data_IF_919935980173
#
_entry.id   IF_919935980173
#
_cell.length_a   1.000
_cell.length_b   1.000
_cell.length_c   1.000
_cell.angle_alpha   90.00
_cell.angle_beta   90.00
_cell.angle_gamma   90.00
#
_symmetry.space_group_name_H-M   'P 1'
#
loop_
_entity.id
_entity.type
_entity.pdbx_description
1 polymer ?
#
# COMPACT_ATOMS: atom_id res chain seq x y z
N UNK A 1 -24.62 -9.98 -23.50
CA UNK A 1 -23.66 -11.02 -22.35
C UNK A 1 -22.65 -9.32 -22.59
N UNK A 2 -22.28 -8.49 -21.19
CA UNK A 2 -21.36 -8.13 -21.08
C UNK A 2 -19.96 -9.05 -20.70
N UNK A 3 -18.62 -8.97 -22.22
CA UNK A 3 -17.61 -9.53 -21.47
C UNK A 3 -17.28 -9.04 -20.24
N UNK A 4 -17.12 -9.79 -19.27
CA UNK A 4 -16.17 -9.27 -18.20
C UNK A 4 -14.85 -9.49 -18.19
N UNK A 5 -14.14 -8.56 -18.26
CA UNK A 5 -12.64 -8.34 -18.00
C UNK A 5 -11.93 -9.07 -16.83
N UNK A 6 -11.05 -9.56 -17.88
CA UNK A 6 -10.22 -11.23 -17.14
C UNK A 6 -8.97 -9.94 -16.57
N UNK A 7 -8.62 -10.00 -15.19
CA UNK A 7 -6.90 -9.41 -14.69
C UNK A 7 -5.98 -10.22 -14.32
N UNK A 8 -5.17 -10.49 -14.04
CA UNK A 8 -4.27 -11.41 -13.89
C UNK A 8 -3.70 -10.57 -12.05
N UNK A 9 -3.94 -11.75 -11.38
CA UNK A 9 -3.34 -11.55 -9.85
C UNK A 9 -2.03 -12.10 -9.42
N UNK A 10 -1.09 -11.66 -8.67
CA UNK A 10 -0.17 -12.34 -7.99
C UNK A 10 -0.31 -11.98 -6.29
N UNK A 11 0.46 -12.49 -5.03
CA UNK A 11 0.44 -12.51 -4.10
C UNK A 11 1.73 -12.45 -3.42
N UNK A 12 2.60 -11.48 -2.81
CA UNK A 12 3.79 -11.39 -2.68
C UNK A 12 4.21 -11.70 -1.22
N UNK A 13 4.74 -12.20 -0.23
CA UNK A 13 5.01 -12.25 1.38
C UNK A 13 4.07 -12.84 1.83
N UNK A 14 2.91 -13.16 1.60
CA UNK A 14 1.53 -13.71 2.21
C UNK A 14 2.05 -15.48 2.60
N UNK A 15 2.06 -15.41 3.96
CA UNK A 15 1.62 -16.62 4.22
C UNK A 15 0.68 -17.83 3.63
N UNK A 16 0.41 -18.81 3.82
CA UNK A 16 0.06 -20.00 3.15
C UNK A 16 -1.38 -19.72 3.68
N UNK A 17 -1.69 -20.02 5.02
CA UNK A 17 -2.64 -19.40 5.68
C UNK A 17 -4.07 -18.71 5.39
N UNK A 18 -3.03 -17.17 4.64
CA UNK A 18 -3.36 -16.05 4.62
C UNK A 18 -3.33 -16.24 2.78
N UNK A 19 -2.77 -16.79 2.31
CA UNK A 19 -3.15 -16.75 0.74
C UNK A 19 -4.53 -17.83 0.27
N UNK A 20 -4.69 -18.73 1.35
CA UNK A 20 -5.60 -19.55 1.10
C UNK A 20 -6.65 -18.42 1.33
N UNK A 21 -6.78 -17.72 2.14
CA UNK A 21 -8.32 -17.36 2.69
C UNK A 21 -8.14 -15.66 1.24
N UNK A 22 -7.16 -15.40 1.08
CA UNK A 22 -7.66 -14.12 0.10
C UNK A 22 -7.93 -15.03 -1.49
N UNK A 23 -7.44 -15.88 -1.87
CA UNK A 23 -7.59 -16.74 -2.73
C UNK A 23 -9.32 -17.33 -2.97
N UNK A 24 -9.59 -17.76 -1.61
CA UNK A 24 -10.97 -18.26 -1.53
C UNK A 24 -11.46 -17.02 -1.73
N UNK A 25 -11.71 -15.75 -0.90
CA UNK A 25 -11.98 -14.71 -1.04
C UNK A 25 -12.47 -14.02 -2.38
N UNK A 26 -11.42 -14.10 -2.84
CA UNK A 26 -11.44 -13.14 -4.08
C UNK A 26 -12.40 -14.37 -5.66
N UNK A 27 -12.12 -15.46 -5.44
CA UNK A 27 -12.53 -16.65 -6.62
C UNK A 27 -13.74 -16.50 -6.58
N UNK A 28 -14.51 -16.18 -4.61
CA UNK A 28 -15.78 -16.02 -4.33
C UNK A 28 -16.73 -14.87 -4.67
N UNK A 29 -15.70 -13.86 -4.62
CA UNK A 29 -16.25 -12.24 -5.09
C UNK A 29 -16.51 -12.21 -6.87
N UNK A 30 -15.52 -13.25 -7.49
CA UNK A 30 -15.43 -13.38 -8.48
C UNK A 30 -16.39 -14.08 -8.97
N UNK A 31 -16.64 -15.22 -8.81
CA UNK A 31 -17.77 -16.23 -9.11
C UNK A 31 -18.99 -15.48 -8.76
N UNK A 32 -19.11 -14.53 -7.78
CA UNK A 32 -20.80 -13.91 -7.24
C UNK A 32 -21.34 -12.69 -7.85
N UNK A 33 -19.86 -12.44 -8.73
CA UNK A 33 -20.92 -11.23 -9.80
C UNK A 33 -20.44 -9.82 -8.49
N UNK A 34 -19.72 -9.64 -7.71
CA UNK A 34 -19.85 -8.77 -6.87
C UNK A 34 -18.36 -7.97 -6.97
N UNK A 35 -17.21 -8.50 -8.06
CA UNK A 35 -16.64 -8.00 -9.03
C UNK A 35 -17.00 -7.85 -10.46
N UNK A 36 -16.39 -6.50 -10.92
CA UNK A 36 -16.74 -6.07 -12.45
C UNK A 36 -15.84 -6.98 -13.38
N UNK A 37 -15.09 -7.72 -12.88
CA UNK A 37 -13.42 -8.22 -13.29
C UNK A 37 -13.40 -9.59 -13.10
N UNK A 38 -12.57 -10.79 -13.84
CA UNK A 38 -12.81 -12.02 -13.56
C UNK A 38 -11.19 -11.41 -13.06
N UNK A 39 -10.70 -12.29 -11.65
CA UNK A 39 -9.19 -12.68 -11.44
C UNK A 39 -8.87 -13.79 -11.56
N UNK A 40 -7.90 -13.89 -12.32
CA UNK A 40 -6.71 -15.42 -12.49
C UNK A 40 -5.59 -15.07 -11.78
N UNK A 41 -5.08 -15.97 -11.63
CA UNK A 41 -3.77 -15.95 -10.84
C UNK A 41 -2.71 -16.75 -11.62
N UNK A 42 -1.18 -15.39 -11.55
CA UNK A 42 -0.23 -15.70 -11.93
C UNK A 42 0.61 -15.53 -11.83
N UNK A 43 1.90 -15.99 -12.15
CA UNK A 43 3.83 -15.57 -11.17
C UNK A 43 3.48 -13.71 -11.08
N UNK A 44 4.25 -13.45 -9.94
CA UNK A 44 4.24 -12.09 -9.91
C UNK A 44 5.04 -11.21 -10.98
N UNK A 45 5.77 -12.24 -11.91
CA UNK A 45 6.15 -11.55 -12.87
C UNK A 45 5.30 -11.12 -14.33
N UNK A 46 3.82 -11.70 -14.32
CA UNK A 46 3.26 -11.80 -15.50
C UNK A 46 1.83 -11.37 -14.69
N UNK A 47 1.56 -10.99 -13.20
CA UNK A 47 0.69 -10.11 -13.14
C UNK A 47 0.41 -8.40 -12.99
N UNK A 48 -0.82 -8.50 -13.52
CA UNK A 48 -1.78 -7.20 -13.56
C UNK A 48 -1.55 -6.56 -12.38
N UNK A 49 -2.22 -7.50 -10.99
CA UNK A 49 -2.70 -6.79 -9.84
C UNK A 49 -0.96 -7.59 -9.07
N UNK A 50 -0.82 -6.43 -8.29
CA UNK A 50 0.02 -7.09 -7.23
C UNK A 50 -0.29 -6.79 -6.28
N UNK A 51 -0.78 -7.77 -5.19
CA UNK A 51 -1.40 -7.77 -3.62
C UNK A 51 -0.08 -7.86 -2.77
N UNK A 52 1.14 -6.97 -2.50
CA UNK A 52 2.26 -7.06 -1.13
C UNK A 52 1.57 -6.91 0.26
N UNK A 53 2.14 -7.63 0.70
CA UNK A 53 2.27 -7.97 2.33
C UNK A 53 2.97 -6.90 2.85
N UNK A 54 2.56 -5.98 3.12
CA UNK A 54 3.16 -4.59 3.91
C UNK A 54 3.88 -5.29 5.09
N UNK A 55 4.26 -5.91 6.13
CA UNK A 55 4.53 -6.25 6.89
C UNK A 55 5.76 -7.43 6.72
N UNK A 56 6.08 -7.61 5.65
CA UNK A 56 6.79 -8.58 5.11
C UNK A 56 7.61 -7.48 4.16
N UNK A 57 8.92 -6.74 4.86
CA UNK A 57 10.08 -6.59 4.20
C UNK A 57 10.98 -6.85 2.65
N UNK A 58 10.58 -8.34 2.66
CA UNK A 58 10.89 -8.86 1.46
C UNK A 58 10.04 -9.11 0.19
N UNK A 59 8.80 -8.87 0.55
CA UNK A 59 7.70 -8.61 -0.42
C UNK A 59 7.82 -7.13 -0.99
N UNK A 60 8.08 -6.14 -0.02
CA UNK A 60 8.07 -4.62 -0.49
C UNK A 60 9.85 -4.61 -1.82
N UNK A 61 11.03 -5.29 -0.96
CA UNK A 61 11.60 -5.59 -2.02
C UNK A 61 11.51 -6.29 -3.76
N UNK A 62 10.88 -6.94 -3.63
CA UNK A 62 10.20 -7.97 -4.64
C UNK A 62 9.54 -7.41 -5.93
N UNK A 63 8.55 -6.44 -4.83
CA UNK A 63 7.60 -5.67 -5.24
C UNK A 63 8.27 -4.78 -6.28
N UNK A 64 9.08 -3.50 -5.00
CA UNK A 64 10.00 -2.30 -5.69
C UNK A 64 10.59 -3.18 -7.58
N UNK A 65 11.60 -3.76 -7.37
CA UNK A 65 11.55 -5.13 -8.56
C UNK A 65 10.88 -5.23 -9.81
N UNK A 66 9.60 -5.08 -9.66
CA UNK A 66 9.02 -5.98 -10.58
C UNK A 66 8.53 -4.21 -11.40
N UNK A 67 8.76 -3.34 -11.05
CA UNK A 67 8.00 -2.20 -11.57
C UNK A 67 8.24 -1.40 -12.60
N UNK A 68 9.38 -2.40 -13.12
CA UNK A 68 10.14 -1.77 -14.17
C UNK A 68 9.99 -2.26 -15.73
N UNK A 69 8.64 -3.54 -15.43
CA UNK A 69 8.32 -4.77 -16.07
C UNK A 69 6.89 -4.51 -16.89
N UNK A 70 5.74 -3.27 -16.29
CA UNK A 70 4.60 -3.12 -16.87
C UNK A 70 4.30 -2.21 -15.96
N UNK A 71 2.74 -1.56 -16.61
CA UNK A 71 1.68 -0.96 -15.38
C UNK A 71 0.94 -1.74 -14.67
N UNK A 72 1.34 -1.66 -13.85
CA UNK A 72 0.65 -2.79 -12.60
C UNK A 72 0.16 -1.83 -11.54
N UNK A 73 -1.35 -2.11 -10.95
CA UNK A 73 -2.00 -1.94 -9.88
C UNK A 73 -1.39 -2.42 -8.54
N UNK A 74 -0.85 -1.78 -7.70
CA UNK A 74 -0.57 -2.08 -6.28
C UNK A 74 -1.34 -2.17 -5.03
N UNK A 75 -1.26 -3.34 -4.21
CA UNK A 75 -2.66 -3.73 -3.00
C UNK A 75 -1.93 -3.64 -2.00
N UNK A 76 -2.51 -3.08 -1.02
CA UNK A 76 -1.03 -3.00 -0.32
C UNK A 76 -1.93 -3.75 1.40
N UNK A 77 -1.39 -5.03 1.99
CA UNK A 77 -1.83 -5.59 2.68
C UNK A 77 -1.45 -5.72 3.98
N UNK A 78 -2.08 -5.81 5.01
CA UNK A 78 -1.12 -5.55 6.63
C UNK A 78 -1.88 -5.24 7.27
N UNK A 79 -1.36 -5.24 9.10
CA UNK A 79 -1.81 -4.88 10.33
C UNK A 79 -1.51 -3.48 10.85
N UNK A 80 -0.78 -2.52 10.36
CA UNK A 80 -0.08 -1.29 10.84
C UNK A 80 -0.87 0.01 9.88
N UNK A 81 -2.13 0.35 10.61
CA UNK A 81 -2.93 1.84 9.93
C UNK A 81 -2.12 2.75 9.72
N UNK A 82 -2.67 3.06 8.40
CA UNK A 82 -2.98 4.39 8.08
C UNK A 82 -2.55 3.94 6.70
N UNK A 83 -2.25 3.29 5.59
CA UNK A 83 -1.96 3.14 4.65
C UNK A 83 -2.04 1.67 3.43
N UNK A 84 -2.94 1.06 4.03
CA UNK A 84 -3.07 -0.43 3.90
C UNK A 84 -4.72 -0.60 2.94
N UNK A 85 -4.45 -1.13 1.91
CA UNK A 85 -5.94 -1.22 1.03
C UNK A 85 -7.06 -2.06 1.57
N UNK A 86 -6.33 -3.33 2.33
CA UNK A 86 -6.49 -4.45 3.08
C UNK A 86 -5.94 -4.35 3.92
N UNK A 87 -6.79 -4.43 5.73
CA UNK A 87 -6.35 -4.79 6.80
C UNK A 87 -6.26 -5.82 7.02
N UNK A 88 -5.87 -6.68 8.12
CA UNK A 88 -5.84 -7.66 8.93
C UNK A 88 -7.10 -7.46 10.01
N UNK A 89 -8.07 -8.45 10.34
CA UNK A 89 -8.81 -9.29 10.04
C UNK A 89 -9.60 -9.53 8.24
N UNK A 90 -8.92 -10.43 7.57
CA UNK A 90 -9.44 -9.94 6.05
C UNK A 90 -10.68 -9.65 5.35
N UNK A 91 -11.38 -8.48 5.63
CA UNK A 91 -12.23 -7.89 4.88
C UNK A 91 -13.04 -8.05 3.47
N UNK A 92 -14.00 -8.68 3.24
CA UNK A 92 -14.37 -9.24 1.43
C UNK A 92 -14.97 -8.03 1.11
N UNK A 93 -14.88 -6.99 1.94
CA UNK A 93 -15.68 -5.26 1.29
C UNK A 93 -14.60 -4.70 1.23
N UNK A 94 -13.24 -4.69 1.69
CA UNK A 94 -12.09 -3.79 1.49
C UNK A 94 -11.59 -4.57 0.48
N UNK A 95 -11.32 -6.00 0.43
CA UNK A 95 -10.76 -6.64 -0.55
C UNK A 95 -11.78 -6.13 -2.29
N UNK A 96 -12.87 -5.98 -1.97
CA UNK A 96 -13.26 -5.76 -3.36
C UNK A 96 -13.47 -4.81 -3.32
N UNK A 97 -13.20 -3.62 -2.95
CA UNK A 97 -13.23 -2.11 -3.09
C UNK A 97 -11.71 -2.09 -3.70
N UNK A 98 -10.71 -2.49 -3.11
CA UNK A 98 -9.24 -2.44 -3.37
C UNK A 98 -9.00 -3.11 -4.86
N UNK A 99 -9.34 -4.08 -5.16
CA UNK A 99 -9.50 -4.83 -6.62
C UNK A 99 -10.26 -3.47 -7.80
N UNK A 100 -11.19 -3.38 -7.45
CA UNK A 100 -11.98 -2.41 -8.17
C UNK A 100 -10.95 -1.17 -8.43
N UNK A 101 -10.62 -0.63 -7.32
CA UNK A 101 -9.72 0.76 -7.90
C UNK A 101 -8.53 0.37 -8.43
N UNK A 102 -8.04 -0.56 -8.22
CA UNK A 102 -7.17 -1.48 -9.24
C UNK A 102 -6.87 -1.53 -10.17
N UNK A 103 -8.64 -2.13 -10.65
CA UNK A 103 -9.01 -2.33 -12.04
C UNK A 103 -9.07 -0.75 -12.77
N UNK A 104 -9.61 0.26 -11.77
CA UNK A 104 -9.57 1.30 -12.58
C UNK A 104 -8.41 1.84 -12.67
N UNK A 105 -7.29 2.23 -12.02
CA UNK A 105 -6.26 2.24 -12.36
C UNK A 105 -5.75 1.86 -13.64
N UNK A 106 -5.95 0.47 -13.76
CA UNK A 106 -5.33 -0.11 -15.07
C UNK A 106 -6.19 0.59 -16.35
N UNK A 107 -7.14 0.49 -16.23
CA UNK A 107 -7.96 1.39 -17.34
C UNK A 107 -7.59 2.47 -17.68
N UNK A 108 -7.49 4.28 -17.10
CA UNK A 108 -7.03 4.90 -16.89
C UNK A 108 -5.93 5.52 -16.74
N UNK A 109 -4.72 4.83 -17.71
CA UNK A 109 -3.08 5.37 -17.57
C UNK A 109 -3.13 6.40 -17.54
N UNK A 110 -3.71 7.61 -17.35
CA UNK A 110 -3.18 9.18 -17.37
C UNK A 110 -3.26 9.60 -16.39
N UNK A 111 -2.32 10.08 -15.53
CA UNK A 111 -2.06 11.46 -14.19
C UNK A 111 -2.13 11.18 -12.97
N UNK A 112 -2.11 9.73 -12.40
CA UNK A 112 -1.83 9.55 -10.60
C UNK A 112 -0.35 9.31 -10.33
N UNK A 113 0.39 10.44 -10.22
CA UNK A 113 1.32 9.83 -9.19
C UNK A 113 0.77 8.97 -8.23
N UNK A 114 1.50 7.67 -8.59
CA UNK A 114 2.23 6.98 -7.63
C UNK A 114 1.28 7.29 -5.80
N UNK A 115 0.51 5.78 -5.14
CA UNK A 115 0.73 6.30 -3.75
C UNK A 115 2.21 6.32 -3.61
N UNK A 116 2.72 7.11 -2.72
CA UNK A 116 3.95 7.49 -2.76
C UNK A 116 4.79 6.76 -2.12
N UNK A 117 6.16 6.18 -3.06
CA UNK A 117 6.79 5.61 -2.97
C UNK A 117 7.11 5.02 -1.64
N UNK A 118 6.66 3.47 -1.38
CA UNK A 118 6.90 2.30 -0.32
C UNK A 118 8.81 2.88 0.32
N UNK A 119 8.95 4.00 -0.02
CA UNK A 119 10.12 4.45 0.56
C UNK A 119 10.20 5.52 0.80
N UNK A 120 8.84 6.65 0.92
CA UNK A 120 9.47 7.52 1.37
C UNK A 120 8.92 8.00 2.30
N UNK A 121 8.80 7.17 3.16
CA UNK A 121 8.71 6.88 5.10
C UNK A 121 9.66 6.48 5.80
N UNK A 122 10.72 6.09 4.90
CA UNK A 122 12.46 5.45 5.29
C UNK A 122 12.89 6.75 5.34
N UNK A 123 13.19 7.71 4.86
CA UNK A 123 13.80 8.36 5.20
C UNK A 123 13.14 10.15 6.12
N UNK A 124 12.57 9.29 6.86
CA UNK A 124 12.14 10.18 7.73
C UNK A 124 12.74 9.99 9.37
N UNK A 125 13.52 9.22 9.12
CA UNK A 125 14.24 8.71 10.62
C UNK A 125 15.64 8.75 10.80
N UNK A 126 16.34 9.27 10.22
CA UNK A 126 17.75 9.86 9.89
C UNK A 126 18.28 11.56 9.60
N UNK A 127 16.78 12.06 10.13
CA UNK A 127 17.40 13.44 10.75
C UNK A 127 18.51 13.85 11.73
N UNK A 128 19.73 13.75 12.06
CA UNK A 128 20.30 14.07 12.75
C UNK A 128 19.92 15.45 13.49
N UNK A 129 19.88 15.68 15.04
CA UNK A 129 19.17 16.66 15.63
C UNK A 129 20.23 17.60 15.48
N UNK A 130 19.47 18.73 14.76
CA UNK A 130 19.84 19.77 14.57
C UNK A 130 20.25 20.78 15.47
N UNK A 131 21.56 21.16 16.18
CA UNK A 131 21.69 21.69 17.44
C UNK A 131 20.55 22.78 17.64
N UNK A 132 20.54 22.79 19.22
CA UNK A 132 19.53 23.78 20.18
C UNK A 132 19.65 25.47 19.29
N UNK A 133 18.88 26.39 19.08
CA UNK A 133 19.14 27.52 18.95
C UNK A 133 19.13 27.83 20.21
N UNK A 134 19.73 28.73 20.52
CA UNK A 134 19.90 29.47 22.05
C UNK A 134 18.81 30.51 22.35
N UNK A 135 17.71 29.53 23.02
CA UNK A 135 16.25 30.00 23.98
C UNK A 135 17.00 31.79 24.35
N UNK A 136 16.36 32.81 23.39
CA UNK A 136 16.86 33.98 24.34
C UNK A 136 16.09 34.21 25.37
N UNK A 137 17.12 34.46 26.45
CA UNK A 137 16.94 34.96 28.08
C UNK A 137 15.87 35.77 28.24
N UNK A 138 14.82 35.56 29.42
CA UNK A 138 13.73 36.19 30.01
C UNK A 138 14.74 37.18 30.50
N UNK A 139 14.51 38.49 30.00
CA UNK A 139 14.99 39.77 30.77
C UNK A 139 14.08 40.00 32.34
N UNK A 140 14.51 39.45 33.17
CA UNK A 140 14.31 39.92 34.34
C UNK A 140 14.69 41.62 35.03
N UNK A 141 13.75 42.10 34.86
CA UNK A 141 13.47 43.72 35.04
C UNK A 141 14.09 43.18 36.99
N UNK A 142 14.91 43.74 37.52
CA UNK A 142 15.21 43.96 38.66
C UNK A 142 15.13 45.35 39.20
N UNK A 143 13.78 46.03 40.05
CA UNK A 143 13.97 47.14 40.40
C UNK A 143 14.37 47.45 41.70
N UNK A 144 15.76 47.53 41.99
CA UNK A 144 16.07 47.82 43.13
C UNK A 144 17.63 48.70 43.22
N UNK A 145 17.03 49.99 43.61
CA UNK A 145 17.99 50.85 44.10
C UNK A 145 19.52 50.76 44.86
N UNK A 146 19.36 52.46 44.82
CA UNK A 146 20.89 52.48 45.18
C UNK A 146 22.95 52.92 44.85
N UNK A 147 22.99 53.84 44.55
CA UNK A 147 23.93 54.63 45.14
C UNK A 147 23.83 56.15 45.21
#
# INVERSE_FOLDING_TARGET
MIKRQVFTAALLGVCDAERRALVSALTTLSASQLLSVQIEWAPPAEADILIVDVDQPDAIRQAAGLDHLWPRARIRYGQRGTAADISRPLRAHALASAVEAAVVQLAEPANHELGAPLNAEAERLDAPAAPEAPRAAPTRVYRGQAY
#
